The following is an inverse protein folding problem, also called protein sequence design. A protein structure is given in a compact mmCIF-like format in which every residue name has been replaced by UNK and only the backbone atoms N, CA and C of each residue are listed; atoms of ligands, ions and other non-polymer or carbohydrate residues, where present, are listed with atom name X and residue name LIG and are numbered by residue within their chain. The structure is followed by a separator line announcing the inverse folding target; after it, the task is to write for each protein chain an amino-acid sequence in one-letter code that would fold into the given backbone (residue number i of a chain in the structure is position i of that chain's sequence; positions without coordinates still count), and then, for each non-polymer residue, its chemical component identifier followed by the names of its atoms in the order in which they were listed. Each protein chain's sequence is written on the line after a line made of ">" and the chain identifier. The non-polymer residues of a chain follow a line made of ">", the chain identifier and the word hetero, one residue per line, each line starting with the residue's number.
data_IF_296154824270
#
_entry.id   IF_296154824270
#
_cell.length_a   1.000
_cell.length_b   1.000
_cell.length_c   1.000
_cell.angle_alpha   90.00
_cell.angle_beta   90.00
_cell.angle_gamma   90.00
#
_symmetry.space_group_name_H-M   'P 1'
#
loop_
_entity.id
_entity.type
_entity.pdbx_description
1 polymer ?
#
# COMPACT_ATOMS: atom_id res chain seq x y z
N UNK A 1 13.97 -2.87 -21.11
CA UNK A 1 13.19 -3.32 -19.71
C UNK A 1 13.26 -2.70 -18.60
N UNK A 2 14.56 -3.38 -17.99
CA UNK A 2 14.53 -2.67 -16.38
C UNK A 2 15.01 -1.20 -15.96
N UNK A 3 15.81 -0.52 -16.99
CA UNK A 3 15.74 1.01 -17.45
C UNK A 3 14.39 1.73 -16.89
N UNK A 4 13.49 0.81 -18.25
CA UNK A 4 12.18 1.94 -18.43
C UNK A 4 11.34 1.98 -16.95
N UNK A 5 11.28 0.63 -16.18
CA UNK A 5 10.80 0.07 -14.89
C UNK A 5 11.75 1.61 -14.22
N UNK A 6 12.70 1.15 -13.99
CA UNK A 6 13.29 2.09 -13.08
C UNK A 6 13.47 3.51 -12.93
N UNK A 7 12.70 4.24 -14.28
CA UNK A 7 12.77 5.72 -14.86
C UNK A 7 11.23 5.64 -14.27
N UNK A 8 10.26 4.90 -14.59
CA UNK A 8 8.98 5.06 -13.83
C UNK A 8 8.25 5.11 -12.53
N UNK A 9 9.42 4.09 -11.41
CA UNK A 9 9.97 4.01 -10.59
C UNK A 9 10.45 5.32 -9.69
N UNK A 10 10.82 6.29 -10.18
CA UNK A 10 11.38 7.72 -10.12
C UNK A 10 10.19 8.22 -9.63
N UNK A 11 9.09 7.92 -10.98
CA UNK A 11 7.98 8.97 -11.07
C UNK A 11 6.84 8.71 -9.93
N UNK A 12 7.06 7.43 -9.41
CA UNK A 12 6.11 6.82 -8.10
C UNK A 12 6.64 7.41 -6.70
N UNK A 13 8.11 7.53 -6.54
CA UNK A 13 9.06 8.07 -5.46
C UNK A 13 8.27 9.54 -4.96
N UNK A 14 7.43 10.32 -5.76
CA UNK A 14 7.08 11.20 -5.38
C UNK A 14 6.79 11.53 -4.01
N UNK A 15 7.07 12.34 -2.99
CA UNK A 15 6.59 12.04 -1.71
C UNK A 15 5.27 12.05 -1.18
N UNK A 16 4.58 13.02 -1.92
CA UNK A 16 2.54 12.68 -2.47
C UNK A 16 2.46 11.47 -2.56
N UNK A 17 3.08 10.76 -3.81
CA UNK A 17 2.46 9.40 -3.58
C UNK A 17 2.65 7.99 -2.99
N UNK A 18 4.23 8.18 -2.14
CA UNK A 18 4.39 7.48 -1.30
C UNK A 18 3.56 7.78 0.07
N UNK A 19 3.37 8.76 0.63
CA UNK A 19 2.61 9.44 1.65
C UNK A 19 0.68 8.84 1.21
N UNK A 20 -0.10 8.95 0.06
CA UNK A 20 -0.63 8.59 0.01
C UNK A 20 -1.13 7.35 0.06
N UNK A 21 -0.13 6.11 -0.49
CA UNK A 21 -0.55 4.67 -0.32
C UNK A 21 -0.34 4.53 1.18
N UNK A 22 0.12 4.98 2.14
CA UNK A 22 0.20 4.62 3.47
C UNK A 22 -0.33 5.15 4.05
N UNK A 23 -1.60 6.51 3.59
CA UNK A 23 -3.03 7.10 3.71
C UNK A 23 -3.96 6.01 3.47
N UNK A 24 -3.91 5.68 2.48
CA UNK A 24 -4.77 4.19 1.88
C UNK A 24 -4.57 3.12 2.87
N UNK A 25 -3.27 2.58 2.94
CA UNK A 25 -2.87 1.25 3.89
C UNK A 25 -3.90 1.56 5.62
N UNK A 26 -3.51 2.71 5.87
CA UNK A 26 -4.03 3.13 7.43
C UNK A 26 -5.18 2.96 7.29
N UNK A 27 -6.25 3.57 5.75
CA UNK A 27 -7.82 3.68 6.09
C UNK A 27 -8.24 2.47 5.58
N UNK A 28 -7.78 1.59 4.94
CA UNK A 28 -8.08 0.19 4.78
C UNK A 28 -8.26 -0.70 5.98
N UNK A 29 -7.02 -0.24 6.72
CA UNK A 29 -7.15 -0.76 8.22
C UNK A 29 -8.37 -0.07 9.23
N UNK A 30 -8.12 0.74 9.67
CA UNK A 30 -9.06 1.53 10.14
C UNK A 30 -10.42 1.79 10.24
N UNK A 31 -11.02 1.68 8.93
CA UNK A 31 -12.20 1.82 9.08
C UNK A 31 -12.58 0.24 7.87
N UNK A 32 -12.20 0.11 7.07
CA UNK A 32 -12.36 -1.34 6.13
C UNK A 32 -12.82 -2.44 7.02
N UNK A 33 -11.39 -3.12 7.20
CA UNK A 33 -10.75 -4.08 7.93
C UNK A 33 -11.96 -3.96 9.24
N UNK A 34 -12.16 -3.12 10.06
CA UNK A 34 -12.55 -2.79 11.20
C UNK A 34 -14.57 -2.92 11.17
N UNK A 35 -14.95 -2.45 9.58
CA UNK A 35 -15.97 -2.59 9.55
C UNK A 35 -16.19 -4.04 9.18
N UNK A 36 -15.86 -4.70 8.16
CA UNK A 36 -15.84 -5.87 7.66
C UNK A 36 -15.97 -7.41 9.20
N UNK A 37 -14.73 -6.96 9.88
CA UNK A 37 -14.77 -7.45 10.99
C UNK A 37 -15.97 -7.33 11.96
N UNK A 38 -16.34 -6.34 12.11
CA UNK A 38 -17.60 -6.18 12.78
C UNK A 38 -18.80 -6.98 12.11
N UNK A 39 -19.00 -6.95 11.26
CA UNK A 39 -19.81 -7.60 10.28
C UNK A 39 -20.03 -9.06 9.77
N UNK A 40 -18.96 -9.99 10.75
CA UNK A 40 -18.36 -10.94 10.69
C UNK A 40 -17.57 -11.48 9.57
N UNK A 41 -18.06 -10.53 8.58
CA UNK A 41 -17.23 -10.90 6.86
C UNK A 41 -15.63 -11.36 7.10
N UNK A 42 -15.32 -12.63 7.31
CA UNK A 42 -14.32 -12.99 7.81
C UNK A 42 -13.51 -13.30 6.41
N UNK A 43 -13.63 -13.37 5.23
CA UNK A 43 -13.44 -13.24 3.92
C UNK A 43 -12.48 -11.82 3.79
N UNK A 44 -13.65 -10.83 3.68
CA UNK A 44 -13.22 -9.42 3.02
C UNK A 44 -12.67 -9.16 4.26
N UNK A 45 -12.73 -8.80 5.76
CA UNK A 45 -11.86 -8.35 6.78
C UNK A 45 -10.27 -9.10 6.76
N UNK A 46 -9.66 -10.32 6.09
CA UNK A 46 -8.59 -10.56 5.82
C UNK A 46 -8.09 -10.19 5.00
N UNK A 47 -8.97 -9.70 3.78
CA UNK A 47 -8.43 -9.38 2.31
C UNK A 47 -8.20 -7.53 2.84
N UNK A 48 -9.18 -7.19 3.39
CA UNK A 48 -9.19 -5.64 3.58
C UNK A 48 -7.70 -5.15 4.95
N UNK A 49 -7.00 -5.86 5.50
CA UNK A 49 -5.92 -6.29 6.76
C UNK A 49 -4.78 -6.26 5.50
N UNK A 50 -4.84 -7.42 4.69
CA UNK A 50 -4.06 -7.33 3.60
C UNK A 50 -3.16 -6.17 2.47
N UNK A 51 -4.92 -5.97 1.89
CA UNK A 51 -4.43 -4.38 1.31
C UNK A 51 -3.75 -3.16 2.32
N UNK A 52 -3.98 -3.13 3.46
CA UNK A 52 -3.59 -2.06 3.87
C UNK A 52 -2.24 -2.58 3.97
N UNK A 53 -1.97 -3.42 4.76
CA UNK A 53 -0.39 -3.68 5.18
C UNK A 53 0.23 -3.71 3.77
N UNK A 54 -0.42 -4.33 2.67
CA UNK A 54 0.64 -4.42 1.53
C UNK A 54 0.95 -2.69 1.11
N UNK A 55 -0.21 -1.70 1.18
CA UNK A 55 -0.57 -0.54 0.74
C UNK A 55 0.53 0.34 1.70
N UNK A 56 1.35 0.26 2.88
CA UNK A 56 1.85 0.86 4.22
C UNK A 56 3.01 0.00 3.63
N UNK A 57 3.70 -1.23 3.31
CA UNK A 57 4.68 -1.57 3.26
C UNK A 57 5.47 -0.95 1.44
N UNK A 58 4.45 -0.84 0.28
CA UNK A 58 4.72 -0.58 -0.66
C UNK A 58 5.81 0.65 -0.68
N UNK A 59 5.83 1.74 0.06
CA UNK A 59 6.44 2.80 -0.06
C UNK A 59 7.91 2.59 0.16
N UNK A 60 7.97 1.74 0.87
CA UNK A 60 9.60 1.30 1.75
C UNK A 60 9.80 0.39 0.49
N UNK A 61 9.33 -0.74 -0.11
CA UNK A 61 9.75 -1.78 -1.28
C UNK A 61 10.23 -0.61 -2.32
N UNK A 62 9.65 -0.01 -2.87
CA UNK A 62 9.93 1.42 -4.07
C UNK A 62 11.31 2.25 -3.61
N UNK A 63 11.17 2.37 -2.28
CA UNK A 63 12.17 2.81 -1.79
C UNK A 63 13.75 2.44 -2.09
N UNK A 64 13.79 1.33 -1.67
CA UNK A 64 14.92 0.17 -1.64
C UNK A 64 14.99 -0.33 -3.11
N UNK A 65 13.83 -0.54 -4.26
CA UNK A 65 14.24 -0.95 -5.91
C UNK A 65 14.64 0.49 -6.16
N UNK A 66 14.34 1.82 -5.57
CA UNK A 66 15.02 3.35 -5.80
C UNK A 66 16.35 3.38 -6.31
N UNK A 67 16.73 2.60 -4.88
CA UNK A 67 18.43 2.91 -4.51
C UNK A 67 19.39 1.86 -5.14
N UNK A 68 18.26 1.09 -5.74
CA UNK A 68 19.07 -0.13 -6.49
C UNK A 68 19.49 0.57 -7.77
#
# INVERSE_FOLDING_TARGET
>A
MLNAIKENIKGFMDAAVLVTMIAIGIFSIAVDYRYFKRMKLRKDSAVSLGIGIAFILLPFVFYFIGKL
#
